data_IF_982260185646
#
_entry.id   IF_982260185646
#
_cell.length_a   1.000
_cell.length_b   1.000
_cell.length_c   1.000
_cell.angle_alpha   90.00
_cell.angle_beta   90.00
_cell.angle_gamma   90.00
#
_symmetry.space_group_name_H-M   'P 1'
#
loop_
_entity.id
_entity.type
_entity.pdbx_description
1 polymer ?
#
# COMPACT_ATOMS: atom_id res chain seq x y z
N UNK A 1 -17.43 54.82 -46.47
CA UNK A 1 -17.21 53.67 -45.42
C UNK A 1 -18.14 52.80 -44.64
N UNK A 2 -18.29 52.14 -45.32
CA UNK A 2 -19.35 50.86 -44.24
C UNK A 2 -18.16 50.48 -43.15
N UNK A 3 -18.18 50.73 -41.67
CA UNK A 3 -17.85 50.19 -40.66
C UNK A 3 -18.65 48.80 -40.52
N UNK A 4 -17.54 47.83 -40.66
CA UNK A 4 -18.47 46.18 -40.38
C UNK A 4 -18.27 46.07 -39.19
N UNK A 5 -18.90 46.35 -38.34
CA UNK A 5 -19.21 45.85 -36.87
C UNK A 5 -19.20 44.83 -36.57
N UNK A 6 -18.09 43.81 -36.67
CA UNK A 6 -17.70 42.49 -36.28
C UNK A 6 -18.84 42.48 -34.54
N UNK A 7 -19.85 41.93 -34.52
CA UNK A 7 -20.72 41.52 -33.35
C UNK A 7 -19.73 40.90 -32.72
N UNK A 8 -18.83 40.98 -31.60
CA UNK A 8 -18.77 39.99 -30.88
C UNK A 8 -19.64 39.56 -30.05
N UNK A 9 -19.64 37.74 -30.11
CA UNK A 9 -21.03 36.67 -29.66
C UNK A 9 -20.33 36.96 -28.32
N UNK A 10 -21.17 38.08 -27.22
CA UNK A 10 -20.71 37.80 -25.82
C UNK A 10 -21.44 36.65 -25.18
N UNK A 11 -19.91 35.79 -24.80
CA UNK A 11 -20.26 34.27 -23.81
C UNK A 11 -21.88 35.03 -22.92
N UNK A 12 -22.56 34.24 -23.01
CA UNK A 12 -23.82 34.51 -21.90
C UNK A 12 -23.44 34.06 -20.39
N UNK A 13 -23.81 34.54 -19.30
CA UNK A 13 -23.66 34.09 -18.38
C UNK A 13 -24.11 32.97 -18.03
N UNK A 14 -25.07 32.22 -18.65
CA UNK A 14 -25.43 31.01 -18.43
C UNK A 14 -24.42 30.16 -19.41
N UNK A 15 -24.24 30.13 -20.07
CA UNK A 15 -22.73 29.44 -21.15
C UNK A 15 -21.92 29.41 -20.12
N UNK A 16 -21.20 30.48 -18.96
CA UNK A 16 -20.58 29.81 -18.51
C UNK A 16 -20.41 29.39 -17.25
N UNK A 17 -21.81 29.70 -16.71
CA UNK A 17 -22.03 28.60 -15.68
C UNK A 17 -22.48 27.19 -15.81
N UNK A 18 -22.76 26.90 -17.28
CA UNK A 18 -22.82 25.33 -17.65
C UNK A 18 -21.28 24.87 -17.87
N UNK A 19 -20.65 25.62 -18.25
CA UNK A 19 -18.94 25.01 -18.69
C UNK A 19 -18.17 24.46 -17.34
N UNK A 20 -18.45 25.54 -16.41
CA UNK A 20 -17.91 25.55 -14.96
C UNK A 20 -18.95 24.21 -14.16
N UNK A 21 -19.50 24.27 -14.35
CA UNK A 21 -20.71 23.17 -14.20
C UNK A 21 -20.18 21.90 -14.10
N UNK A 22 -19.78 21.39 -15.64
CA UNK A 22 -19.06 20.36 -16.20
C UNK A 22 -17.88 20.27 -15.37
N UNK A 23 -16.89 21.22 -16.25
CA UNK A 23 -15.85 21.22 -15.37
C UNK A 23 -15.67 20.68 -14.00
N UNK A 24 -16.57 21.38 -12.74
CA UNK A 24 -16.41 20.62 -11.40
C UNK A 24 -16.64 19.07 -11.57
N UNK A 25 -17.54 18.96 -12.24
CA UNK A 25 -17.68 17.25 -12.02
C UNK A 25 -16.91 16.46 -12.99
N UNK A 26 -16.18 16.70 -13.80
CA UNK A 26 -14.81 15.95 -14.69
C UNK A 26 -13.65 16.36 -13.03
N UNK A 27 -13.58 17.34 -12.39
CA UNK A 27 -12.22 17.45 -11.49
C UNK A 27 -12.39 16.43 -10.42
N UNK A 28 -13.85 16.51 -9.82
CA UNK A 28 -14.20 15.36 -8.93
C UNK A 28 -13.96 14.15 -8.97
N UNK A 29 -14.64 13.79 -10.27
CA UNK A 29 -14.24 11.89 -10.86
C UNK A 29 -13.10 11.92 -10.41
N UNK A 30 -12.16 13.00 -11.63
CA UNK A 30 -10.61 12.32 -12.12
C UNK A 30 -9.49 12.33 -10.52
N UNK A 31 -10.40 13.41 -9.85
CA UNK A 31 -9.70 13.51 -7.94
C UNK A 31 -10.15 11.99 -7.34
N UNK A 32 -11.16 11.65 -7.64
CA UNK A 32 -11.76 10.33 -7.02
C UNK A 32 -11.27 9.18 -7.53
N UNK A 33 -10.79 8.94 -8.97
CA UNK A 33 -10.17 7.89 -9.62
C UNK A 33 -8.76 8.02 -9.68
N UNK A 34 -7.99 9.01 -9.26
CA UNK A 34 -6.41 9.36 -8.91
C UNK A 34 -5.90 8.60 -7.02
N UNK A 35 -7.02 9.00 -6.20
CA UNK A 35 -6.87 7.99 -5.00
C UNK A 35 -6.99 6.71 -4.98
N UNK A 36 -7.97 6.23 -5.92
CA UNK A 36 -8.26 4.95 -6.46
C UNK A 36 -6.70 4.09 -6.40
N UNK A 37 -6.34 4.59 -7.52
CA UNK A 37 -5.30 4.14 -8.34
C UNK A 37 -4.50 4.36 -7.17
N UNK A 38 -3.80 5.20 -6.68
CA UNK A 38 -2.58 5.23 -5.78
C UNK A 38 -2.96 4.52 -4.60
N UNK A 39 -4.56 3.99 -4.42
CA UNK A 39 -3.95 2.89 -2.91
C UNK A 39 -3.64 1.51 -3.39
N UNK A 40 -4.15 1.75 -4.76
CA UNK A 40 -4.10 0.36 -5.37
C UNK A 40 -2.53 -0.15 -5.70
N UNK A 41 -2.24 0.98 -6.42
CA UNK A 41 -0.60 0.79 -6.64
C UNK A 41 0.28 0.60 -5.03
N UNK A 42 -0.10 1.50 -3.39
CA UNK A 42 0.40 1.17 -2.64
C UNK A 42 0.27 0.25 -2.20
N UNK A 43 -0.90 -0.43 -2.49
CA UNK A 43 -1.14 -2.06 -1.87
C UNK A 43 0.11 -3.13 -2.42
N UNK A 44 -0.04 -3.01 -3.86
CA UNK A 44 0.56 -3.83 -4.88
C UNK A 44 2.34 -4.08 -4.25
N UNK A 45 3.03 -2.66 -3.66
CA UNK A 45 3.73 -2.54 -3.24
C UNK A 45 4.39 -3.13 -1.91
N UNK A 46 3.91 -2.76 -1.00
CA UNK A 46 3.40 -3.38 0.16
C UNK A 46 3.39 -4.89 0.48
N UNK A 47 2.59 -5.55 -0.95
CA UNK A 47 2.55 -6.89 -0.67
C UNK A 47 3.80 -7.52 -1.47
N UNK A 48 4.12 -6.56 -2.11
CA UNK A 48 5.48 -7.15 -2.54
C UNK A 48 7.21 -7.31 -1.19
N UNK A 49 6.81 -6.14 -0.83
CA UNK A 49 7.65 -5.85 0.29
C UNK A 49 7.70 -6.99 1.64
N UNK A 50 6.58 -7.62 1.79
CA UNK A 50 5.68 -8.37 2.58
C UNK A 50 6.63 -10.00 2.12
N UNK A 51 6.50 -10.09 0.30
CA UNK A 51 6.74 -11.45 0.03
C UNK A 51 8.16 -11.33 -0.40
N UNK A 52 9.11 -10.28 -0.46
CA UNK A 52 10.21 -9.88 -0.02
C UNK A 52 10.96 -10.19 1.72
N UNK A 53 9.98 -9.93 2.28
CA UNK A 53 10.58 -10.05 3.70
C UNK A 53 10.05 -11.49 3.85
N UNK A 54 9.45 -12.11 3.10
CA UNK A 54 9.48 -13.93 3.24
C UNK A 54 10.16 -14.63 2.94
N UNK A 55 10.46 -14.23 1.95
CA UNK A 55 11.60 -15.10 0.85
C UNK A 55 13.16 -14.59 1.27
N UNK A 56 13.37 -13.63 2.21
CA UNK A 56 14.44 -13.40 3.08
C UNK A 56 14.34 -13.67 4.58
N UNK A 57 13.30 -14.41 5.33
CA UNK A 57 13.20 -14.83 5.92
C UNK A 57 13.60 -16.63 5.96
N UNK A 58 13.09 -16.79 5.03
CA UNK A 58 13.15 -18.62 4.55
C UNK A 58 14.43 -18.70 4.30
N UNK A 59 15.26 -17.91 3.54
CA UNK A 59 16.89 -17.82 2.86
C UNK A 59 17.55 -17.63 4.41
N UNK A 60 17.75 -16.88 5.46
CA UNK A 60 18.13 -16.88 6.64
C UNK A 60 17.60 -18.35 7.27
N UNK A 61 16.76 -18.41 7.44
CA UNK A 61 16.18 -20.21 7.74
C UNK A 61 16.83 -20.97 7.26
N UNK A 62 17.07 -21.12 6.28
CA UNK A 62 18.03 -22.32 5.23
C UNK A 62 19.27 -22.98 5.72
N UNK A 63 20.23 -21.12 6.06
CA UNK A 63 21.22 -21.43 6.72
C UNK A 63 21.17 -22.01 8.00
N UNK A 64 20.75 -21.77 9.30
CA UNK A 64 20.67 -22.43 10.67
C UNK A 64 19.28 -22.99 10.91
N UNK A 65 17.85 -23.47 9.73
CA UNK A 65 17.40 -24.82 9.95
C UNK A 65 16.14 -24.12 10.75
N UNK A 66 16.52 -23.13 11.38
CA UNK A 66 15.47 -22.33 11.97
C UNK A 66 15.04 -20.63 11.99
N UNK A 67 13.90 -20.18 12.35
CA UNK A 67 13.63 -18.86 12.55
C UNK A 67 14.16 -18.54 13.71
N UNK A 68 14.05 -19.56 14.43
CA UNK A 68 14.96 -18.67 16.42
C UNK A 68 16.56 -18.22 16.00
N UNK A 69 16.44 -16.63 16.57
CA UNK A 69 17.55 -16.21 17.04
C UNK A 69 17.77 -15.16 15.54
N UNK A 70 16.99 -15.24 14.46
CA UNK A 70 17.02 -14.06 13.56
C UNK A 70 16.46 -12.37 13.80
N UNK A 71 17.85 -12.03 13.59
CA UNK A 71 17.49 -10.62 14.39
C UNK A 71 16.90 -9.16 13.06
N UNK A 72 15.85 -8.32 13.57
CA UNK A 72 15.71 -7.54 12.32
C UNK A 72 16.93 -6.83 11.85
N UNK A 73 18.37 -7.24 12.20
CA UNK A 73 19.07 -6.51 11.57
C UNK A 73 20.45 -7.44 10.47
N UNK A 74 19.72 -8.73 10.58
CA UNK A 74 20.03 -9.20 9.75
C UNK A 74 18.69 -9.58 8.54
N UNK A 75 17.64 -9.36 8.86
CA UNK A 75 16.86 -8.95 7.98
C UNK A 75 17.15 -8.21 6.66
N UNK A 76 17.33 -6.56 7.90
CA UNK A 76 17.73 -5.61 6.96
C UNK A 76 18.55 -5.60 6.00
N UNK A 77 19.65 -6.57 6.60
CA UNK A 77 20.80 -6.97 5.44
C UNK A 77 20.23 -7.90 4.27
N UNK A 78 19.44 -8.71 4.69
CA UNK A 78 18.96 -9.65 3.74
C UNK A 78 17.93 -9.20 2.82
N UNK A 79 17.30 -8.05 2.56
CA UNK A 79 16.37 -7.27 2.05
C UNK A 79 17.11 -6.61 1.27
N UNK A 80 18.42 -6.04 1.62
CA UNK A 80 19.55 -5.02 0.89
C UNK A 80 19.17 -3.70 1.44
N UNK A 81 18.85 -3.89 3.04
CA UNK A 81 18.96 -2.49 3.61
C UNK A 81 17.28 -2.40 4.09
N UNK A 82 17.36 -0.85 5.04
CA UNK A 82 16.49 -0.62 5.69
C UNK A 82 15.09 -0.10 5.04
N UNK A 83 16.18 1.11 3.89
CA UNK A 83 14.45 1.26 2.93
C UNK A 83 14.03 0.19 2.53
N UNK A 84 14.22 -0.53 2.14
CA UNK A 84 13.25 -1.84 1.50
C UNK A 84 12.15 -2.30 2.52
N UNK A 85 12.15 -1.81 3.50
CA UNK A 85 11.52 -2.11 4.88
C UNK A 85 10.36 -1.55 4.79
N UNK A 86 10.85 0.37 4.32
CA UNK A 86 9.80 1.31 4.41
C UNK A 86 8.58 1.31 3.56
N UNK A 87 7.85 1.36 4.14
CA UNK A 87 6.34 1.24 2.82
C UNK A 87 6.49 2.76 2.18
N UNK A 88 5.33 2.67 0.88
CA UNK A 88 5.17 3.66 0.57
C UNK A 88 4.31 4.95 1.55
N UNK A 89 4.04 4.20 2.37
CA UNK A 89 3.59 5.18 3.68
C UNK A 89 4.77 6.13 4.66
N UNK A 90 5.70 5.63 4.38
CA UNK A 90 7.04 6.19 5.20
C UNK A 90 6.91 5.31 6.96
N UNK A 91 6.06 4.35 6.93
CA UNK A 91 6.09 3.40 7.89
C UNK A 91 7.42 2.26 7.63
N UNK A 92 7.96 1.69 8.81
CA UNK A 92 9.19 0.47 8.45
C UNK A 92 8.14 -0.52 9.29
N UNK A 93 8.35 -2.16 8.45
CA UNK A 93 7.65 -3.46 8.89
C UNK A 93 8.64 -3.98 9.63
N UNK A 94 8.24 -4.46 10.55
CA UNK A 94 8.90 -5.18 11.65
C UNK A 94 8.71 -6.32 11.93
N UNK A 95 9.95 -7.08 12.58
CA UNK A 95 9.94 -8.47 12.48
C UNK A 95 9.75 -8.69 13.96
N UNK A 96 9.17 -9.77 14.84
CA UNK A 96 8.67 -9.77 15.94
C UNK A 96 8.89 -11.23 16.08
N UNK A 97 8.92 -12.14 17.52
CA UNK A 97 8.66 -13.12 18.36
C UNK A 97 9.32 -14.20 16.79
N UNK A 98 10.44 -14.70 16.56
CA UNK A 98 11.02 -15.49 15.54
C UNK A 98 11.07 -16.60 16.96
N UNK A 99 10.50 -17.98 15.74
CA UNK A 99 10.51 -19.08 16.95
C UNK A 99 11.22 -20.72 15.91
N UNK A 100 11.25 -21.30 16.42
CA UNK A 100 11.80 -22.50 15.63
C UNK A 100 10.91 -22.92 14.42
N UNK A 101 9.88 -22.36 14.12
CA UNK A 101 8.46 -22.76 12.60
C UNK A 101 7.93 -21.37 12.92
N UNK A 102 7.79 -20.37 12.67
CA UNK A 102 7.37 -19.07 12.23
C UNK A 102 7.97 -17.62 13.18
N UNK A 103 7.68 -16.64 12.52
CA UNK A 103 7.80 -15.40 13.00
C UNK A 103 6.78 -14.62 12.82
N UNK A 104 6.25 -13.10 13.71
CA UNK A 104 5.18 -12.39 13.08
C UNK A 104 6.14 -11.13 12.48
N UNK A 105 5.45 -10.63 11.70
CA UNK A 105 5.62 -9.30 10.97
C UNK A 105 4.17 -8.42 11.55
N UNK A 106 4.91 -6.78 12.51
CA UNK A 106 3.85 -5.97 12.11
C UNK A 106 4.55 -4.78 11.01
N UNK A 107 3.70 -4.59 10.25
CA UNK A 107 2.98 -3.40 9.12
C UNK A 107 2.29 -2.08 9.48
N UNK A 108 2.45 -1.04 10.29
CA UNK A 108 1.92 0.25 9.82
C UNK A 108 1.49 0.39 9.39
N UNK A 109 0.35 0.51 9.26
CA UNK A 109 -0.60 0.96 7.78
C UNK A 109 -1.76 1.75 8.25
N UNK A 110 -1.78 2.66 7.22
CA UNK A 110 -3.47 3.47 7.51
C UNK A 110 -4.85 2.85 7.21
N UNK A 111 -5.73 3.40 7.51
CA UNK A 111 -7.14 2.78 7.67
C UNK A 111 -7.59 2.19 6.24
N UNK A 112 -7.31 3.08 4.90
CA UNK A 112 -7.55 2.70 3.42
C UNK A 112 -6.66 1.28 3.49
N UNK A 113 -5.72 1.35 3.37
CA UNK A 113 -4.68 0.41 2.73
C UNK A 113 -4.94 -1.00 3.19
N UNK A 114 -4.70 -0.93 4.80
CA UNK A 114 -4.50 -1.64 5.54
C UNK A 114 -5.63 -3.26 5.29
N UNK A 115 -7.20 -3.20 5.65
CA UNK A 115 -7.99 -4.08 4.93
C UNK A 115 -8.18 -4.27 3.63
N UNK A 116 -7.23 -4.05 2.35
CA UNK A 116 -7.04 -4.33 1.48
C UNK A 116 -5.43 -5.25 1.52
N UNK A 117 -4.74 -4.62 1.80
CA UNK A 117 -3.77 -5.70 2.11
C UNK A 117 -3.72 -7.17 2.99
N UNK A 118 -4.19 -6.89 4.03
CA UNK A 118 -4.85 -7.90 5.18
C UNK A 118 -5.88 -8.87 4.51
N UNK A 119 -6.89 -8.45 3.13
CA UNK A 119 -7.26 -9.61 2.29
C UNK A 119 -6.45 -10.59 1.52
N UNK A 120 -5.92 -9.70 1.11
CA UNK A 120 -4.77 -9.90 -0.10
C UNK A 120 -3.64 -11.28 0.61
N UNK A 121 -3.08 -10.77 1.61
CA UNK A 121 -2.27 -11.63 2.88
C UNK A 121 -2.68 -12.74 2.98
N UNK A 122 -4.16 -12.71 3.88
CA UNK A 122 -4.93 -13.77 4.42
C UNK A 122 -5.34 -15.34 3.54
N UNK A 123 -5.01 -14.47 1.86
CA UNK A 123 -5.23 -15.67 1.06
C UNK A 123 -4.04 -16.51 1.00
N UNK A 124 -2.92 -16.48 1.68
CA UNK A 124 -1.85 -17.25 1.72
C UNK A 124 -1.92 -18.16 2.75
N UNK A 125 -2.46 -19.84 2.69
CA UNK A 125 -2.27 -20.66 3.76
C UNK A 125 -1.22 -20.20 4.69
N UNK A 126 -0.32 -19.99 4.58
CA UNK A 126 1.17 -20.07 5.27
C UNK A 126 0.52 -19.00 6.28
N UNK A 127 -0.01 -17.70 6.01
CA UNK A 127 -0.49 -16.57 6.85
C UNK A 127 -1.41 -16.41 7.47
N UNK A 128 -1.04 -16.82 9.03
CA UNK A 128 -2.19 -16.17 9.71
C UNK A 128 -2.20 -14.46 9.72
N UNK A 129 -3.43 -13.85 9.10
CA UNK A 129 -3.53 -12.87 9.80
C UNK A 129 -4.19 -12.72 10.75
N UNK A 130 -4.25 -11.47 11.61
CA UNK A 130 -4.56 -10.65 12.53
C UNK A 130 -4.88 -9.38 12.41
N UNK A 131 -6.00 -8.75 11.90
CA UNK A 131 -6.33 -7.74 11.40
C UNK A 131 -7.26 -6.71 12.78
N UNK A 132 -6.67 -5.73 13.67
CA UNK A 132 -7.76 -5.10 14.49
C UNK A 132 -8.81 -5.00 13.62
N UNK A 133 -10.20 -4.40 14.42
CA UNK A 133 -11.50 -4.03 13.82
C UNK A 133 -11.23 -2.39 13.15
N UNK A 134 -10.52 -1.96 13.95
CA UNK A 134 -9.71 -0.61 13.16
C UNK A 134 -7.84 -0.86 12.90
N UNK A 135 -7.94 -1.13 11.29
CA UNK A 135 -6.97 -2.04 10.78
C UNK A 135 -5.87 -0.16 10.30
N UNK A 136 -5.44 -0.11 11.60
CA UNK A 136 -4.21 0.40 11.67
C UNK A 136 -2.27 0.53 11.34
N UNK A 137 -2.60 -1.26 11.68
CA UNK A 137 -1.24 -1.89 11.93
C UNK A 137 -1.78 -3.75 11.23
N UNK A 138 -1.40 -3.97 10.39
CA UNK A 138 -1.21 -5.27 9.91
C UNK A 138 0.27 -6.16 11.23
N UNK A 139 -0.84 -7.07 11.81
CA UNK A 139 -0.21 -8.30 12.23
C UNK A 139 -0.22 -9.45 11.13
N UNK A 140 0.83 -9.97 11.22
CA UNK A 140 0.93 -11.20 10.02
C UNK A 140 1.56 -12.52 10.98
N UNK A 141 1.27 -13.82 11.14
CA UNK A 141 2.27 -14.43 11.79
C UNK A 141 2.58 -15.55 10.57
N UNK A 142 3.47 -15.96 10.14
CA UNK A 142 3.79 -17.23 9.09
C UNK A 142 4.23 -18.21 10.06
N UNK A 143 3.56 -19.62 9.88
CA UNK A 143 4.11 -20.87 10.22
C UNK A 143 4.21 -21.82 8.95
N UNK A 144 5.52 -22.36 9.23
CA UNK A 144 6.50 -23.38 8.00
C UNK A 144 5.44 -24.45 8.24
N UNK A 145 5.13 -24.79 9.81
CA UNK A 145 4.69 -25.96 9.62
C UNK A 145 3.25 -26.50 9.01
N UNK A 146 2.64 -25.45 8.84
CA UNK A 146 1.33 -26.10 8.06
C UNK A 146 1.19 -25.98 6.75
#
# INVERSE_FOLDING_TARGET
MKQNIRSTLGVTLLEIMLVLAIAAMIIVMSIRYYQSATSSQQVNTILQQIQGVTAAMDNLAVGSGTYAGITQAQLQAAVGGAANLTTPLGTTITMSAPSATGYTITAPLNATVCPMVATKVAANLKMAVTAPTTCTTLTYTYNAAT
#
